data_IF_089801370979
#
_entry.id   IF_089801370979
#
_cell.length_a   1.000
_cell.length_b   1.000
_cell.length_c   1.000
_cell.angle_alpha   90.00
_cell.angle_beta   90.00
_cell.angle_gamma   90.00
#
_symmetry.space_group_name_H-M   'P 1'
#
loop_
_entity.id
_entity.type
_entity.pdbx_description
1 polymer ?
#
# COMPACT_ATOMS: atom_id res chain seq x y z
N UNK A 1 7.78 -10.40 31.65
CA UNK A 1 8.14 -10.97 30.83
C UNK A 1 7.00 -12.13 29.94
N UNK A 2 6.78 -11.50 28.59
CA UNK A 2 6.28 -12.31 27.82
C UNK A 2 6.92 -13.78 27.03
N UNK A 3 6.43 -15.08 26.87
CA UNK A 3 7.27 -15.79 26.03
C UNK A 3 6.97 -15.65 24.72
N UNK A 4 8.19 -15.84 23.75
CA UNK A 4 7.86 -15.19 22.71
C UNK A 4 8.12 -16.77 21.75
N UNK A 5 7.31 -17.89 21.28
CA UNK A 5 7.59 -19.08 20.53
C UNK A 5 7.79 -18.82 19.36
N UNK A 6 9.53 -19.06 19.02
CA UNK A 6 9.93 -19.62 17.13
C UNK A 6 9.45 -20.53 16.33
N UNK A 7 9.54 -20.49 15.29
CA UNK A 7 9.42 -21.72 14.60
C UNK A 7 9.75 -22.81 14.39
N UNK A 8 11.10 -22.79 14.89
CA UNK A 8 11.44 -24.11 15.53
C UNK A 8 10.74 -25.20 16.56
N UNK A 9 10.19 -23.93 17.27
CA UNK A 9 9.07 -24.54 18.90
C UNK A 9 10.22 -23.79 20.28
N UNK A 10 11.52 -23.19 20.07
CA UNK A 10 12.16 -22.68 20.89
C UNK A 10 11.22 -21.28 21.34
N UNK A 11 11.03 -21.37 22.72
CA UNK A 11 10.97 -20.03 23.34
C UNK A 11 11.55 -19.30 24.09
N UNK A 12 11.46 -18.13 23.91
CA UNK A 12 12.43 -16.97 24.77
C UNK A 12 11.79 -16.01 25.62
N UNK A 13 11.90 -15.79 26.74
CA UNK A 13 11.45 -14.64 27.47
C UNK A 13 11.80 -13.36 26.91
N UNK A 14 10.94 -12.08 26.94
CA UNK A 14 11.49 -10.54 26.72
C UNK A 14 10.50 -9.78 27.64
N UNK A 15 10.90 -8.87 27.94
CA UNK A 15 9.68 -7.70 28.54
C UNK A 15 8.55 -7.10 27.51
N UNK A 16 7.29 -7.30 27.93
CA UNK A 16 6.30 -6.81 27.39
C UNK A 16 6.47 -5.05 26.52
N UNK A 17 6.16 -5.28 25.70
CA UNK A 17 6.52 -3.99 25.01
C UNK A 17 7.28 -4.23 23.77
N UNK A 18 8.26 -5.43 23.36
CA UNK A 18 9.34 -5.79 22.73
C UNK A 18 8.79 -5.35 21.37
N UNK A 19 9.85 -5.05 20.52
CA UNK A 19 9.17 -5.14 19.13
C UNK A 19 9.36 -6.26 18.67
N UNK A 20 9.07 -6.79 17.27
CA UNK A 20 9.74 -7.68 16.44
C UNK A 20 11.39 -7.75 15.81
N UNK A 21 10.99 -5.98 15.29
CA UNK A 21 12.54 -5.08 15.25
C UNK A 21 13.82 -5.87 16.10
N UNK A 22 13.34 -5.45 17.71
CA UNK A 22 14.33 -5.58 18.22
C UNK A 22 14.62 -7.22 19.03
N UNK A 23 13.95 -8.22 18.69
CA UNK A 23 13.90 -9.71 18.90
C UNK A 23 14.66 -10.29 17.83
N UNK A 24 14.36 -9.64 16.82
CA UNK A 24 14.88 -10.03 15.31
C UNK A 24 17.03 -9.80 15.37
N UNK A 25 16.59 -8.65 15.58
CA UNK A 25 18.57 -8.10 15.89
C UNK A 25 19.07 -8.81 17.51
N UNK A 26 18.37 -8.72 18.41
CA UNK A 26 18.62 -10.35 19.38
C UNK A 26 18.69 -11.09 19.07
N UNK A 27 18.58 -11.74 17.58
CA UNK A 27 19.34 -13.33 17.35
C UNK A 27 20.10 -12.84 16.21
N UNK A 28 20.03 -11.73 15.06
CA UNK A 28 21.14 -11.76 14.64
C UNK A 28 20.95 -10.36 13.54
N UNK A 29 22.14 -9.61 13.35
CA UNK A 29 22.11 -8.36 12.58
C UNK A 29 21.49 -8.70 10.84
N UNK A 30 21.89 -9.98 10.71
CA UNK A 30 21.31 -9.73 9.25
C UNK A 30 19.83 -10.47 9.08
N UNK A 31 19.48 -10.93 10.29
CA UNK A 31 17.79 -11.47 10.07
C UNK A 31 17.22 -10.25 10.15
N UNK A 32 17.53 -9.04 11.01
CA UNK A 32 16.61 -7.87 11.33
C UNK A 32 16.94 -6.98 9.77
N UNK A 33 17.92 -7.12 9.39
CA UNK A 33 18.08 -6.41 7.73
C UNK A 33 16.70 -6.86 7.06
N UNK A 34 16.34 -8.04 7.04
CA UNK A 34 15.52 -9.31 5.62
C UNK A 34 15.03 -9.04 6.24
N UNK A 35 14.14 -8.97 7.52
CA UNK A 35 12.90 -8.76 7.76
C UNK A 35 12.39 -7.68 7.41
N UNK A 36 10.69 -7.53 6.93
CA UNK A 36 10.01 -6.44 6.78
C UNK A 36 9.15 -6.45 7.49
N UNK A 37 8.11 -7.46 8.01
CA UNK A 37 6.71 -7.64 8.84
C UNK A 37 7.29 -8.81 9.52
N UNK A 38 6.32 -9.01 10.66
CA UNK A 38 6.47 -10.11 11.24
C UNK A 38 4.80 -10.84 11.39
N UNK A 39 4.92 -11.99 11.51
CA UNK A 39 3.36 -12.39 11.70
C UNK A 39 3.19 -13.19 12.99
N UNK A 40 2.84 -12.47 13.93
CA UNK A 40 1.60 -12.72 15.55
C UNK A 40 0.59 -14.02 15.47
N UNK A 41 1.27 -14.96 15.98
CA UNK A 41 -0.27 -15.96 16.17
C UNK A 41 -0.27 -16.01 14.45
N UNK A 42 -0.38 -16.05 13.54
CA UNK A 42 -0.87 -16.42 12.06
C UNK A 42 -0.80 -15.34 11.17
N UNK A 43 -0.89 -13.97 11.80
CA UNK A 43 -1.43 -12.24 11.44
C UNK A 43 -0.40 -11.72 11.28
N UNK A 44 -0.45 -11.54 10.05
CA UNK A 44 0.76 -10.02 9.81
C UNK A 44 0.72 -8.75 10.46
N UNK A 45 1.56 -8.68 11.02
CA UNK A 45 1.77 -7.44 11.57
C UNK A 45 2.91 -6.38 11.26
N UNK A 46 2.91 -4.82 12.01
CA UNK A 46 4.13 -4.13 11.60
C UNK A 46 5.24 -4.81 12.45
N UNK A 47 6.81 -4.46 11.57
CA UNK A 47 7.85 -5.41 12.71
C UNK A 47 7.58 -4.23 14.16
N UNK A 48 7.73 -3.34 13.82
CA UNK A 48 7.84 -2.10 14.91
C UNK A 48 6.54 -2.44 15.76
N UNK A 49 5.83 -3.29 16.15
CA UNK A 49 4.37 -3.09 16.76
C UNK A 49 4.71 -3.75 18.17
N UNK A 50 4.15 -3.27 19.37
CA UNK A 50 4.75 -3.59 20.63
C UNK A 50 4.26 -5.35 21.03
N UNK A 51 5.02 -6.20 20.97
CA UNK A 51 4.44 -7.25 21.80
C UNK A 51 3.91 -7.68 23.37
N UNK A 52 3.30 -7.38 23.80
CA UNK A 52 2.62 -7.20 24.92
C UNK A 52 1.74 -8.53 25.61
N UNK A 53 2.13 -9.86 24.68
CA UNK A 53 1.31 -10.76 25.14
C UNK A 53 2.19 -12.48 24.94
N UNK A 54 1.87 -13.21 25.29
CA UNK A 54 2.81 -14.90 24.63
C UNK A 54 2.17 -14.79 23.07
N UNK A 55 3.07 -15.56 22.43
CA UNK A 55 2.70 -14.99 20.82
C UNK A 55 3.62 -16.31 20.16
N UNK A 56 3.35 -16.82 19.64
CA UNK A 56 4.44 -17.39 18.52
C UNK A 56 4.72 -16.35 17.29
N UNK A 57 6.12 -16.04 16.70
CA UNK A 57 6.15 -15.10 16.48
C UNK A 57 6.91 -16.01 14.94
N UNK A 58 6.73 -15.22 13.47
CA UNK A 58 7.13 -15.65 12.25
C UNK A 58 7.92 -14.60 11.76
N UNK A 59 9.36 -14.46 11.13
CA UNK A 59 9.83 -13.40 10.17
C UNK A 59 9.27 -12.76 9.27
N UNK A 60 8.80 -11.95 8.32
CA UNK A 60 8.11 -12.47 7.30
C UNK A 60 9.36 -11.30 6.26
N UNK A 61 10.15 -12.36 5.51
CA UNK A 61 11.10 -11.30 4.34
C UNK A 61 10.53 -11.04 3.13
N UNK A 62 10.66 -10.21 2.61
CA UNK A 62 10.56 -9.38 1.39
C UNK A 62 9.85 -10.31 0.18
N UNK A 63 11.00 -11.72 0.35
CA UNK A 63 10.90 -12.38 -0.78
C UNK A 63 9.69 -13.98 -0.57
N UNK A 64 8.83 -13.43 1.13
CA UNK A 64 8.15 -14.27 1.51
C UNK A 64 6.73 -13.44 0.47
N UNK A 65 5.86 -15.01 0.12
CA UNK A 65 5.09 -14.60 -0.63
C UNK A 65 3.66 -14.00 0.21
N UNK A 66 3.92 -13.98 1.42
CA UNK A 66 3.00 -13.16 2.03
C UNK A 66 3.03 -11.84 1.65
N UNK A 67 4.37 -11.21 1.78
CA UNK A 67 4.59 -9.98 1.50
C UNK A 67 3.69 -9.14 0.22
N UNK A 68 3.77 -10.56 -0.77
CA UNK A 68 3.50 -9.22 -2.08
C UNK A 68 2.01 -8.36 -1.74
N UNK A 69 1.48 -8.57 -0.78
CA UNK A 69 -0.07 -7.73 -0.62
C UNK A 69 0.97 -6.66 0.04
N UNK A 70 1.52 -6.70 1.20
CA UNK A 70 2.60 -5.48 1.56
C UNK A 70 3.06 -4.58 0.54
N UNK A 71 3.67 -5.71 -0.25
CA UNK A 71 4.72 -4.66 -1.63
C UNK A 71 3.51 -4.00 -2.45
N UNK A 72 1.83 -4.29 -2.54
CA UNK A 72 1.18 -3.72 -3.27
C UNK A 72 0.44 -2.58 -2.55
N UNK A 73 0.80 -2.76 -0.84
CA UNK A 73 0.01 -1.94 -0.51
C UNK A 73 0.76 -0.28 -0.41
N UNK A 74 2.04 -1.18 0.13
CA UNK A 74 3.28 0.14 0.05
C UNK A 74 3.32 0.55 -1.22
N UNK A 75 3.02 0.38 -2.30
CA UNK A 75 3.21 0.50 -3.25
C UNK A 75 1.88 1.76 -3.58
N UNK A 76 0.68 1.25 -3.47
CA UNK A 76 -0.37 2.35 -3.06
C UNK A 76 0.05 4.10 -2.60
N UNK A 77 0.72 3.78 -1.57
CA UNK A 77 1.11 4.93 -0.62
C UNK A 77 1.76 6.00 -1.78
N UNK A 78 3.34 4.94 -2.15
CA UNK A 78 4.09 5.98 -2.92
C UNK A 78 3.65 6.36 -4.04
N UNK A 79 2.82 5.41 -4.76
CA UNK A 79 1.66 6.18 -5.78
C UNK A 79 1.15 7.26 -5.41
N UNK A 80 0.05 7.62 -4.18
CA UNK A 80 -0.17 8.48 -3.75
C UNK A 80 0.75 9.95 -3.21
N UNK A 81 1.87 9.36 -2.57
CA UNK A 81 2.62 10.87 -2.58
C UNK A 81 3.11 11.46 -3.63
N UNK A 82 3.54 10.39 -4.94
CA UNK A 82 4.01 10.96 -6.22
C UNK A 82 2.67 11.66 -6.74
N UNK A 83 2.00 11.41 -7.05
CA UNK A 83 0.72 12.38 -7.11
C UNK A 83 0.23 13.34 -6.72
N UNK A 84 0.45 13.35 -5.45
CA UNK A 84 0.34 14.51 -4.64
C UNK A 84 1.67 15.96 -4.95
N UNK A 85 2.59 15.36 -5.01
CA UNK A 85 4.04 16.15 -5.26
C UNK A 85 3.92 16.33 -6.29
N UNK A 86 3.34 15.57 -7.41
CA UNK A 86 3.18 15.87 -9.05
C UNK A 86 2.24 17.26 -9.36
N UNK A 87 0.96 16.96 -8.74
CA UNK A 87 -0.18 17.60 -9.20
C UNK A 87 -0.37 18.07 -7.60
N UNK A 88 -0.53 19.40 -7.12
CA UNK A 88 -0.60 19.57 -5.67
C UNK A 88 -2.35 20.03 -6.11
N UNK A 89 -2.88 19.87 -4.55
CA UNK A 89 -4.37 20.22 -4.78
C UNK A 89 -5.12 18.98 -5.08
N UNK A 90 -4.75 17.83 -5.22
CA UNK A 90 -4.94 16.48 -5.33
C UNK A 90 -5.58 15.75 -4.24
N UNK A 91 -6.61 15.72 -3.70
CA UNK A 91 -6.88 15.04 -2.59
C UNK A 91 -7.06 13.18 -2.47
N UNK A 92 -6.76 12.97 -1.71
CA UNK A 92 -6.52 11.28 -1.56
C UNK A 92 -7.28 11.07 -0.86
N UNK A 93 -8.07 9.23 -1.15
CA UNK A 93 -9.39 8.92 -0.53
C UNK A 93 -8.79 7.34 -0.41
N UNK A 94 -9.27 6.32 -1.16
CA UNK A 94 -9.05 4.91 -0.84
C UNK A 94 -7.81 4.28 -1.72
N UNK A 95 -7.09 3.72 -1.26
CA UNK A 95 -5.71 2.45 -2.09
C UNK A 95 -6.09 1.69 -2.02
N UNK A 96 -6.58 0.53 -2.02
CA UNK A 96 -6.96 -0.78 -1.19
C UNK A 96 -5.85 -1.78 -2.18
N UNK A 97 -5.64 -2.81 -1.97
CA UNK A 97 -4.90 -3.48 -2.65
C UNK A 97 -5.92 -4.75 -3.27
N UNK A 98 -5.88 -5.38 -4.61
CA UNK A 98 -6.74 -6.24 -5.32
C UNK A 98 -6.33 -7.51 -5.98
N UNK A 99 -6.66 -8.32 -6.51
CA UNK A 99 -5.99 -9.86 -6.44
C UNK A 99 -4.60 -9.60 -7.37
N UNK A 100 -4.84 -8.63 -8.74
CA UNK A 100 -3.55 -8.75 -9.59
C UNK A 100 -3.06 -7.51 -8.96
N UNK A 101 -2.84 -6.31 -8.12
CA UNK A 101 -2.01 -4.88 -8.02
C UNK A 101 -3.18 -4.29 -6.60
N UNK A 102 -3.23 -3.21 -7.13
CA UNK A 102 -4.14 -1.90 -5.99
C UNK A 102 -4.71 -1.26 -7.32
N UNK A 103 -5.52 -0.65 -6.57
CA UNK A 103 -5.49 1.30 -7.10
C UNK A 103 -5.74 2.50 -6.08
N UNK A 104 -5.58 3.88 -6.76
CA UNK A 104 -5.61 4.72 -5.35
C UNK A 104 -6.63 5.42 -6.25
N UNK A 105 -7.90 6.30 -5.38
CA UNK A 105 -8.93 6.95 -5.66
C UNK A 105 -8.04 8.35 -5.49
N UNK A 106 -8.32 9.60 -6.29
CA UNK A 106 -8.13 10.54 -6.65
C UNK A 106 -8.78 12.01 -6.78
N UNK A 107 -9.14 12.62 -6.06
CA UNK A 107 -10.47 13.83 -6.08
C UNK A 107 -9.47 15.13 -6.77
N UNK A 108 -9.49 15.65 -7.99
CA UNK A 108 -8.81 16.50 -8.77
C UNK A 108 -9.76 17.16 -9.79
N UNK A 109 -9.35 18.28 -10.60
CA UNK A 109 -10.45 19.37 -11.27
C UNK A 109 -10.00 18.71 -13.10
N UNK A 110 -8.61 18.55 -13.05
CA UNK A 110 -7.88 18.15 -14.08
C UNK A 110 -8.26 16.88 -14.26
N UNK A 111 -8.35 16.10 -15.22
CA UNK A 111 -8.42 14.43 -15.65
C UNK A 111 -6.87 14.49 -15.79
N UNK A 112 -6.57 12.72 -15.07
CA UNK A 112 -5.14 12.00 -15.44
C UNK A 112 -5.48 11.87 -16.92
N UNK A 113 -4.21 11.76 -17.57
CA UNK A 113 -3.86 11.06 -19.01
C UNK A 113 -2.96 9.70 -18.90
N UNK A 114 -2.85 8.77 -20.01
CA UNK A 114 -1.69 8.35 -20.13
C UNK A 114 -0.34 8.42 -20.55
N UNK A 115 -1.10 10.04 -20.58
CA UNK A 115 0.80 10.77 -20.38
C UNK A 115 1.04 11.22 -19.21
N UNK A 116 0.93 11.10 -18.60
CA UNK A 116 1.32 11.54 -16.90
C UNK A 116 1.64 10.24 -16.16
N UNK A 117 1.79 8.94 -16.97
CA UNK A 117 2.26 7.90 -16.23
C UNK A 117 3.59 7.72 -15.91
N UNK A 118 4.23 8.13 -16.97
CA UNK A 118 5.53 8.27 -16.91
C UNK A 118 6.35 9.03 -16.17
N UNK A 119 5.55 9.85 -15.74
CA UNK A 119 6.26 11.03 -14.76
C UNK A 119 6.05 10.69 -13.53
N UNK A 120 4.72 9.85 -13.42
CA UNK A 120 3.71 9.55 -11.96
C UNK A 120 5.16 8.37 -11.43
N UNK A 121 5.05 7.25 -12.68
CA UNK A 121 6.42 6.05 -12.21
C UNK A 121 7.66 6.94 -11.62
N UNK A 122 8.26 7.58 -12.45
CA UNK A 122 9.55 8.21 -12.19
C UNK A 122 9.70 8.59 -11.26
N UNK A 123 8.25 9.73 -10.57
CA UNK A 123 8.57 10.46 -9.17
C UNK A 123 8.28 9.16 -7.90
N UNK A 124 7.16 8.30 -8.62
CA UNK A 124 7.56 6.65 -7.38
C UNK A 124 8.82 6.40 -7.42
N UNK A 125 9.70 5.76 -8.60
CA UNK A 125 10.79 4.98 -8.22
C UNK A 125 11.87 5.84 -7.65
N UNK A 126 11.74 7.63 -7.65
CA UNK A 126 12.33 8.50 -6.91
C UNK A 126 12.37 8.66 -5.23
N UNK A 127 10.76 8.15 -4.78
CA UNK A 127 10.36 8.34 -3.46
C UNK A 127 10.77 6.76 -2.72
N UNK A 128 10.92 5.70 -3.80
CA UNK A 128 11.49 3.92 -3.36
C UNK A 128 12.50 4.30 -3.17
N UNK A 129 13.99 5.21 -4.41
CA UNK A 129 15.08 5.29 -3.85
C UNK A 129 15.37 5.77 -3.00
N UNK A 130 14.64 6.67 -2.00
CA UNK A 130 15.08 7.11 -1.10
C UNK A 130 15.06 6.55 0.57
N UNK A 131 14.34 5.42 -0.05
CA UNK A 131 14.38 4.51 1.23
C UNK A 131 13.72 5.16 2.61
N UNK A 132 12.63 5.90 2.63
CA UNK A 132 12.36 6.28 3.61
C UNK A 132 11.80 5.30 5.00
N UNK A 133 12.20 5.66 6.27
CA UNK A 133 11.28 4.59 7.12
C UNK A 133 9.52 4.98 6.93
N UNK A 134 8.75 3.89 7.04
CA UNK A 134 7.33 3.30 7.37
C UNK A 134 7.36 3.46 9.24
N UNK A 135 6.53 4.82 9.87
CA UNK A 135 6.43 5.16 10.60
C UNK A 135 4.98 5.33 11.03
N UNK A 136 4.47 4.86 12.47
CA UNK A 136 2.50 4.79 12.67
C UNK A 136 2.82 5.63 13.79
N UNK A 137 1.77 6.39 13.98
CA UNK A 137 1.74 6.82 15.05
C UNK A 137 -0.10 7.18 15.25
N UNK A 138 -0.25 6.55 16.52
CA UNK A 138 -1.95 6.67 16.69
C UNK A 138 -2.31 8.38 17.58
N UNK A 139 -3.16 8.43 16.49
CA UNK A 139 -3.85 10.28 16.86
C UNK A 139 -5.06 9.73 16.99
N UNK A 140 -5.21 10.82 17.64
CA UNK A 140 -7.07 10.92 18.63
C UNK A 140 -7.84 11.47 16.82
N UNK A 141 -9.14 11.24 17.12
CA UNK A 141 -10.18 11.61 15.48
C UNK A 141 -9.89 13.54 15.82
N UNK A 142 -9.80 14.15 16.92
CA UNK A 142 -9.69 15.48 16.90
C UNK A 142 -8.37 15.82 16.14
N UNK A 143 -7.21 15.51 16.45
CA UNK A 143 -5.90 15.91 15.48
C UNK A 143 -5.95 15.42 14.12
N UNK A 144 -6.47 14.33 13.91
CA UNK A 144 -6.83 13.45 12.51
C UNK A 144 -7.51 14.72 11.59
N UNK A 145 -8.62 15.39 12.12
CA UNK A 145 -9.73 15.59 11.57
C UNK A 145 -8.82 16.94 11.33
N UNK A 146 -8.33 17.49 12.32
CA UNK A 146 -7.60 18.88 12.44
C UNK A 146 -6.48 19.03 11.08
N UNK A 147 -5.96 17.96 11.20
CA UNK A 147 -4.50 17.94 10.60
C UNK A 147 -5.49 17.59 8.46
N UNK A 148 -6.26 16.99 8.34
CA UNK A 148 -6.77 16.37 6.76
C UNK A 148 -7.76 18.08 6.45
N UNK A 149 -8.17 18.11 7.46
CA UNK A 149 -9.34 20.12 7.14
C UNK A 149 -8.25 20.83 6.70
N UNK A 150 -7.28 20.85 7.74
CA UNK A 150 -6.11 22.00 6.91
C UNK A 150 -5.49 22.25 5.90
N UNK A 151 -5.14 20.52 5.57
CA UNK A 151 -4.72 19.70 4.72
C UNK A 151 -5.59 19.97 2.59
N UNK A 152 -6.62 20.28 3.21
CA UNK A 152 -7.84 20.38 2.19
C UNK A 152 -8.45 18.86 2.14
N UNK A 153 -7.48 17.66 2.66
CA UNK A 153 -8.22 16.56 2.42
C UNK A 153 -9.70 15.84 3.14
N UNK A 154 -10.84 16.56 2.47
CA UNK A 154 -12.47 16.12 2.82
C UNK A 154 -12.55 14.74 2.64
N UNK A 155 -11.99 14.06 1.96
CA UNK A 155 -12.86 12.69 1.83
C UNK A 155 -11.59 12.04 3.22
N UNK A 156 -10.21 12.26 3.16
CA UNK A 156 -9.95 11.53 4.65
C UNK A 156 -10.84 12.00 5.96
N UNK A 157 -11.14 13.50 6.18
CA UNK A 157 -12.29 13.41 7.16
C UNK A 157 -12.95 12.88 7.23
N UNK A 158 -13.83 12.68 6.51
CA UNK A 158 -15.43 11.58 5.97
C UNK A 158 -14.79 10.17 6.61
N UNK A 159 -13.38 9.86 6.37
CA UNK A 159 -13.28 8.49 6.72
C UNK A 159 -12.93 8.23 7.95
N UNK A 160 -12.14 9.40 8.80
CA UNK A 160 -12.25 9.00 10.03
C UNK A 160 -13.43 8.95 11.24
N UNK A 161 -14.18 10.36 10.47
CA UNK A 161 -15.91 10.21 11.13
C UNK A 161 -16.98 8.97 11.20
N UNK A 162 -16.31 8.26 9.75
CA UNK A 162 -16.73 7.03 9.44
C UNK A 162 -16.46 5.56 10.53
N UNK A 163 -14.77 6.46 11.25
CA UNK A 163 -14.17 4.60 11.87
C UNK A 163 -14.77 4.76 13.53
N UNK A 164 -15.24 3.54 13.56
CA UNK A 164 -15.60 3.53 14.59
C UNK A 164 -14.95 4.08 16.12
N UNK A 165 -15.61 4.53 17.08
CA UNK A 165 -15.31 5.27 18.79
C UNK A 165 -13.88 4.28 19.16
N UNK A 166 -14.17 3.26 18.92
CA UNK A 166 -13.33 2.09 19.91
C UNK A 166 -12.18 1.57 19.15
N UNK A 167 -12.14 1.74 17.77
CA UNK A 167 -11.39 1.65 16.86
C UNK A 167 -9.85 2.77 16.89
N UNK A 168 -8.34 2.76 16.70
CA UNK A 168 -7.66 3.29 16.84
C UNK A 168 -7.55 3.63 15.41
N UNK A 169 -6.91 5.22 15.41
CA UNK A 169 -6.29 5.80 14.00
C UNK A 169 -5.14 5.95 13.50
N UNK A 170 -4.43 4.85 12.88
CA UNK A 170 -3.43 4.66 12.62
C UNK A 170 -2.91 5.81 11.23
N UNK A 171 -2.01 6.88 11.58
CA UNK A 171 -1.45 7.69 10.76
C UNK A 171 -0.38 6.89 10.22
N UNK A 172 -0.14 6.64 9.34
CA UNK A 172 1.42 5.88 8.69
C UNK A 172 1.85 7.68 8.04
N UNK A 173 3.42 7.39 8.04
CA UNK A 173 4.44 8.61 7.36
C UNK A 173 5.66 7.70 6.75
N UNK A 174 5.75 8.35 5.52
CA UNK A 174 6.87 7.40 4.51
C UNK A 174 7.82 8.93 4.27
N UNK A 175 8.21 9.39 5.09
CA UNK A 175 8.97 10.63 5.49
C UNK A 175 7.64 11.63 5.58
N UNK A 176 7.64 13.15 4.79
CA UNK A 176 6.87 14.11 5.16
C UNK A 176 5.27 13.88 4.51
N UNK A 177 5.60 12.77 4.03
CA UNK A 177 4.14 12.70 3.08
C UNK A 177 3.07 11.55 4.51
N UNK A 178 2.18 11.70 4.54
CA UNK A 178 1.74 11.14 5.55
C UNK A 178 0.04 10.51 5.16
N UNK A 179 -0.79 9.09 5.68
CA UNK A 179 -2.06 8.94 5.52
C UNK A 179 -2.52 8.09 6.31
N UNK A 180 -4.35 8.05 6.42
CA UNK A 180 -4.54 7.53 7.20
C UNK A 180 -4.95 5.89 6.66
N UNK A 181 -4.13 5.03 7.31
CA UNK A 181 -4.24 3.57 7.04
C UNK A 181 -4.54 2.47 8.34
N UNK A 182 -4.88 1.45 7.79
CA UNK A 182 -4.86 0.56 8.81
C UNK A 182 -3.68 -0.53 9.13
N UNK A 183 -2.85 -0.43 7.76
CA UNK A 183 -1.69 -0.97 8.08
C UNK A 183 -1.96 -2.82 7.97
N UNK A 184 -1.00 -3.61 7.93
CA UNK A 184 0.46 -3.05 8.18
C UNK A 184 1.87 -2.82 6.55
N UNK A 185 2.65 -2.18 6.90
CA UNK A 185 3.38 -1.54 6.00
C UNK A 185 4.53 -2.48 6.48
N UNK A 186 5.65 -2.26 5.01
CA UNK A 186 6.90 -2.72 5.55
C UNK A 186 7.84 -1.98 6.19
N UNK A 187 9.38 -2.30 6.32
CA UNK A 187 9.74 -1.13 6.98
C UNK A 187 10.41 0.11 6.50
N UNK A 188 9.97 0.20 5.20
CA UNK A 188 10.92 1.38 4.59
C UNK A 188 10.26 1.58 2.87
N UNK A 189 9.84 2.29 2.01
CA UNK A 189 10.14 2.17 0.86
C UNK A 189 10.55 2.06 0.29
N UNK A 190 11.60 1.71 0.69
CA UNK A 190 13.05 1.00 -0.95
C UNK A 190 12.83 -0.44 -0.55
N UNK A 191 12.26 -0.80 0.45
CA UNK A 191 11.08 -2.28 0.57
C UNK A 191 10.31 -2.74 -0.67
N UNK A 192 9.78 -1.60 -1.33
CA UNK A 192 8.77 -1.94 -2.52
C UNK A 192 9.41 -2.72 -3.74
N UNK A 193 10.63 -1.71 -3.95
CA UNK A 193 11.26 -2.09 -4.86
C UNK A 193 10.97 -1.60 -6.38
N UNK A 194 11.28 -1.82 -7.49
CA UNK A 194 11.24 -1.02 -8.48
C UNK A 194 9.95 -1.71 -9.44
N UNK A 195 9.86 -2.76 -9.08
CA UNK A 195 8.73 -3.91 -10.32
C UNK A 195 7.23 -3.84 -9.97
N UNK A 196 6.82 -2.11 -9.85
CA UNK A 196 5.89 -1.48 -10.27
C UNK A 196 5.42 -1.51 -11.62
N UNK A 197 4.12 -0.87 -11.65
CA UNK A 197 3.39 -0.32 -13.64
C UNK A 197 2.37 -0.10 -12.93
N UNK A 198 1.69 1.36 -13.24
CA UNK A 198 0.38 1.69 -13.51
C UNK A 198 0.21 1.48 -15.26
N UNK A 199 -1.34 1.07 -14.76
CA UNK A 199 -2.06 0.09 -16.14
C UNK A 199 -2.67 0.93 -16.68
N UNK A 200 -3.74 1.80 -15.89
CA UNK A 200 -4.79 2.16 -16.32
C UNK A 200 -5.21 3.70 -15.79
N UNK A 201 -6.06 4.69 -16.03
CA UNK A 201 -6.76 5.64 -15.11
C UNK A 201 -8.49 5.11 -16.02
N UNK A 202 -9.31 5.13 -14.87
CA UNK A 202 -10.90 4.74 -14.83
C UNK A 202 -11.61 5.98 -13.26
N UNK A 203 -12.83 6.15 -14.33
CA UNK A 203 -13.78 6.86 -13.23
C UNK A 203 -14.35 6.20 -12.01
N UNK A 204 -14.55 6.34 -11.21
CA UNK A 204 -15.33 5.85 -10.27
C UNK A 204 -15.63 6.70 -9.07
N UNK A 205 -17.06 6.93 -8.68
CA UNK A 205 -18.00 7.39 -7.45
C UNK A 205 -17.47 7.43 -6.16
N UNK A 206 -17.40 8.48 -5.43
CA UNK A 206 -17.15 8.16 -4.22
C UNK A 206 -18.26 7.10 -3.84
N UNK A 207 -17.86 6.26 -2.81
CA UNK A 207 -18.43 4.81 -2.04
C UNK A 207 -19.32 4.20 -2.95
N UNK A 208 -19.26 4.16 -4.41
CA UNK A 208 -19.98 3.99 -5.54
C UNK A 208 -21.29 4.68 -5.61
N UNK A 209 -21.35 5.82 -5.33
CA UNK A 209 -22.59 6.19 -5.28
C UNK A 209 -22.78 7.41 -6.41
N UNK A 210 -22.90 7.27 -7.26
CA UNK A 210 -23.15 8.01 -8.28
C UNK A 210 -23.89 9.21 -8.87
N UNK A 211 -24.55 10.09 -7.12
CA UNK A 211 -24.70 10.88 -7.06
C UNK A 211 -24.14 11.41 -5.58
N UNK A 212 -22.64 11.28 -5.70
CA UNK A 212 -21.55 11.86 -5.00
C UNK A 212 -20.44 11.82 -6.19
N UNK A 213 -19.15 13.08 -5.70
CA UNK A 213 -17.98 13.37 -6.68
C UNK A 213 -17.50 12.07 -7.12
N UNK A 214 -17.18 13.05 -8.81
CA UNK A 214 -16.30 11.57 -9.40
C UNK A 214 -15.46 11.99 -9.22
N UNK A 215 -14.70 10.05 -9.02
CA UNK A 215 -12.87 10.36 -8.74
C UNK A 215 -11.93 9.71 -9.49
N UNK A 216 -11.05 9.96 -9.95
CA UNK A 216 -10.16 9.42 -10.91
C UNK A 216 -9.31 7.96 -10.09
N UNK A 217 -9.68 6.81 -10.61
CA UNK A 217 -9.33 5.74 -10.40
C UNK A 217 -7.63 5.47 -11.21
N UNK A 218 -6.60 5.69 -10.42
CA UNK A 218 -5.29 5.06 -11.11
C UNK A 218 -5.20 3.65 -10.30
N UNK A 219 -5.13 2.49 -11.41
CA UNK A 219 -4.82 1.18 -11.58
C UNK A 219 -3.47 1.16 -11.59
N UNK A 220 -2.80 0.02 -10.74
CA UNK A 220 -1.69 0.07 -10.59
C UNK A 220 -0.63 -2.04 -10.55
N UNK A 221 -0.15 -2.37 -10.61
CA UNK A 221 0.32 -4.07 -10.02
C UNK A 221 1.79 -3.01 -9.68
N UNK A 222 2.08 -4.62 -8.68
CA UNK A 222 3.69 -4.16 -8.18
C UNK A 222 3.77 -5.68 -7.47
N UNK A 223 5.36 -5.90 -7.66
CA UNK A 223 5.21 -7.45 -7.52
C UNK A 223 6.72 -7.78 -6.88
N UNK A 224 7.16 -8.65 -6.23
CA UNK A 224 8.61 -8.71 -5.61
C UNK A 224 9.73 -9.00 -6.34
N UNK A 225 9.84 -9.64 -7.65
CA UNK A 225 10.61 -9.43 -8.56
C UNK A 225 10.55 -8.58 -10.19
N UNK A 226 11.53 -8.24 -10.63
CA UNK A 226 10.95 -7.78 -11.66
C UNK A 226 10.25 -8.96 -12.84
N UNK A 227 11.16 -9.75 -12.96
CA UNK A 227 10.29 -10.73 -13.77
C UNK A 227 9.19 -11.54 -13.69
N UNK A 228 8.52 -11.71 -12.28
CA UNK A 228 7.26 -11.63 -12.37
C UNK A 228 6.31 -10.17 -12.46
N UNK A 229 6.55 -9.30 -12.78
CA UNK A 229 6.27 -8.66 -13.47
C UNK A 229 6.41 -8.65 -15.25
N UNK A 230 7.35 -8.68 -15.83
CA UNK A 230 7.52 -8.92 -17.08
C UNK A 230 6.25 -10.37 -17.62
N UNK A 231 6.30 -11.25 -16.79
CA UNK A 231 5.56 -12.47 -17.21
C UNK A 231 4.30 -12.21 -16.79
N UNK A 232 3.49 -11.39 -16.03
CA UNK A 232 2.27 -10.62 -15.82
C UNK A 232 2.06 -9.31 -16.94
N UNK A 233 2.88 -8.58 -17.30
CA UNK A 233 2.65 -7.75 -18.59
C UNK A 233 2.31 -8.65 -19.68
N UNK A 234 3.43 -9.71 -20.10
CA UNK A 234 3.26 -10.44 -20.94
C UNK A 234 2.15 -11.21 -21.36
N UNK A 235 1.28 -11.96 -20.20
CA UNK A 235 0.33 -12.39 -19.77
C UNK A 235 -0.62 -11.69 -20.31
N UNK A 236 -0.46 -10.21 -20.08
CA UNK A 236 -1.79 -9.48 -20.25
C UNK A 236 -2.10 -8.97 -21.79
N UNK A 237 -1.13 -8.90 -22.14
CA UNK A 237 -0.48 -8.41 -23.60
C UNK A 237 -1.26 -9.79 -24.26
N UNK A 238 -1.18 -11.08 -24.03
CA UNK A 238 -1.54 -12.20 -24.79
C UNK A 238 -2.94 -12.08 -25.03
N UNK A 239 -3.15 -12.21 -23.64
CA UNK A 239 -4.97 -11.90 -23.22
C UNK A 239 -5.49 -10.94 -24.16
N UNK A 240 -5.08 -9.41 -24.33
CA UNK A 240 -5.29 -8.55 -25.16
C UNK A 240 -5.79 -9.12 -26.59
N UNK A 241 -4.63 -9.51 -27.28
CA UNK A 241 -4.40 -9.91 -28.51
C UNK A 241 -5.87 -10.68 -28.52
N UNK A 242 -6.77 -11.67 -27.78
CA UNK A 242 -7.75 -12.55 -27.52
C UNK A 242 -9.04 -11.87 -27.42
N UNK A 243 -9.10 -10.66 -26.94
CA UNK A 243 -10.67 -9.73 -26.76
C UNK A 243 -11.07 -9.86 -27.86
N UNK A 244 -12.73 -10.18 -27.60
CA UNK A 244 -13.26 -10.92 -28.49
C UNK A 244 -14.19 -8.71 -29.41
N UNK A 245 -14.00 -7.97 -28.44
CA UNK A 245 -14.40 -6.63 -28.61
C UNK A 245 -13.50 -5.92 -29.47
N UNK A 246 -12.09 -6.28 -29.74
CA UNK A 246 -10.83 -5.97 -30.20
C UNK A 246 -10.97 -6.58 -31.85
N UNK A 247 -11.20 -7.69 -31.56
CA UNK A 247 -11.35 -8.49 -32.95
C UNK A 247 -12.22 -8.25 -33.71
N UNK A 248 -13.36 -8.09 -32.75
CA UNK A 248 -14.79 -7.67 -33.48
C UNK A 248 -14.84 -6.77 -34.58
N UNK A 249 -13.88 -5.49 -33.54
CA UNK A 249 -13.78 -3.99 -34.31
C UNK A 249 -13.10 -4.70 -36.03
N UNK A 250 -11.55 -5.27 -35.38
CA UNK A 250 -10.79 -5.32 -36.60
C UNK A 250 -11.24 -6.10 -37.38
N UNK A 251 -11.87 -7.19 -37.57
CA UNK A 251 -12.61 -8.63 -38.29
C UNK A 251 -13.96 -7.89 -38.92
N UNK A 252 -14.13 -6.17 -37.91
CA UNK A 252 -15.56 -6.14 -38.54
C UNK A 252 -16.98 -7.15 -38.51
N UNK A 253 -16.87 -7.76 -37.28
CA UNK A 253 -17.93 -8.81 -37.37
C UNK A 253 -19.08 -8.12 -36.25
N UNK A 254 -18.93 -7.18 -35.44
CA UNK A 254 -19.95 -6.67 -35.00
C UNK A 254 -19.77 -4.74 -34.73
N UNK A 255 -20.82 -3.97 -34.23
CA UNK A 255 -20.39 -2.94 -33.57
C UNK A 255 -21.76 -2.51 -32.88
N UNK A 256 -21.70 -1.68 -31.75
CA UNK A 256 -22.83 -1.60 -30.78
C UNK A 256 -23.46 0.13 -30.59
N UNK A 257 -24.53 -0.08 -31.45
CA UNK A 257 -25.19 1.25 -31.49
C UNK A 257 -25.46 2.07 -30.25
#
# INVERSE_FOLDING_TARGET
MISVTFPDGASRAYEPGVSGLDIAKSISPSLAKRTVAMALDGELVDLADPINRDARIEFVSREDPRALELIRHDAAHVLAEAVQTLFPGTQVTIGPVIENGFYYDFFRAEPFTPDDFSAIEKKMREIVAKDRPFTKEVWTRAEAIAHFEKAGEAFKVELVEAIPADQDLKIYKQGDWLDLCRGPHMTSTGKIGEAFKIMKVAGAYWRGDSTKPMLQRIYATAFAKKADLDEYLHRLEEAEKRDHRKLGREMDLFHFQ
#
